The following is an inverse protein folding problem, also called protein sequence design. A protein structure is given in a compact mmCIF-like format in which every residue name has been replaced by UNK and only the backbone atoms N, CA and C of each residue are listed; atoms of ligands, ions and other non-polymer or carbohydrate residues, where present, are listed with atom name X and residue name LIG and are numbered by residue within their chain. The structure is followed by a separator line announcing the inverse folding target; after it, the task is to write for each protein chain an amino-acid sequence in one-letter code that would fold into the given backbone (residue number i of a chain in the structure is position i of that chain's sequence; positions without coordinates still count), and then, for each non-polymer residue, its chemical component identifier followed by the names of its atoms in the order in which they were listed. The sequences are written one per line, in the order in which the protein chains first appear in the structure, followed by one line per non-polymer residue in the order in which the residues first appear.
data_IF_133733150136
#
_entry.id   IF_133733150136
#
_cell.length_a   1.000
_cell.length_b   1.000
_cell.length_c   1.000
_cell.angle_alpha   90.00
_cell.angle_beta   90.00
_cell.angle_gamma   90.00
#
_symmetry.space_group_name_H-M   'P 1'
#
loop_
_entity.id
_entity.type
_entity.pdbx_description
1 polymer ?
#
# COMPACT_ATOMS: atom_id res chain seq x y z
N UNK A 1 42.46 12.24 10.17
CA UNK A 1 42.77 10.81 9.67
C UNK A 1 40.78 10.33 9.47
N UNK A 2 40.16 10.51 8.86
CA UNK A 2 38.69 10.59 8.47
C UNK A 2 39.17 8.79 8.28
N UNK A 3 37.92 7.87 8.91
CA UNK A 3 37.89 6.56 8.32
C UNK A 3 36.66 6.94 7.53
N UNK A 4 37.37 5.68 6.35
CA UNK A 4 36.88 5.28 4.88
C UNK A 4 35.68 5.24 4.96
N UNK A 5 34.66 5.35 4.45
CA UNK A 5 33.40 4.68 4.02
C UNK A 5 33.61 3.24 3.56
N UNK A 6 33.79 2.24 4.17
CA UNK A 6 33.22 0.59 3.76
C UNK A 6 32.25 0.76 3.45
N UNK A 7 32.11 0.70 2.07
CA UNK A 7 31.17 0.00 0.89
C UNK A 7 30.14 -0.78 1.50
N UNK A 8 28.65 -0.24 1.85
CA UNK A 8 28.04 -0.97 1.25
C UNK A 8 27.39 -1.70 -0.24
N UNK A 9 28.25 -3.32 0.36
CA UNK A 9 28.39 -4.11 -0.71
C UNK A 9 26.61 -4.50 -0.48
N UNK A 10 26.21 -3.95 -1.69
CA UNK A 10 25.22 -4.46 -2.29
C UNK A 10 25.25 -5.70 -2.30
N UNK A 11 24.19 -6.56 -1.95
CA UNK A 11 24.82 -8.03 -2.29
C UNK A 11 23.85 -8.06 -3.24
N UNK A 12 23.99 -7.67 -4.31
CA UNK A 12 23.22 -8.30 -5.72
C UNK A 12 23.80 -9.80 -5.89
N UNK A 13 23.87 -9.91 -4.98
CA UNK A 13 24.22 -12.13 -5.08
C UNK A 13 23.28 -12.37 -5.77
N UNK A 14 23.22 -13.36 -6.89
CA UNK A 14 22.19 -13.81 -8.00
C UNK A 14 21.73 -14.83 -7.02
N UNK A 15 20.48 -14.66 -6.42
CA UNK A 15 19.81 -15.62 -5.52
C UNK A 15 19.32 -16.81 -6.73
N UNK A 16 20.33 -17.93 -6.78
CA UNK A 16 20.00 -18.68 -7.49
C UNK A 16 19.01 -19.97 -6.90
N UNK A 17 18.15 -20.37 -7.49
CA UNK A 17 17.85 -21.92 -7.36
C UNK A 17 18.70 -22.92 -6.42
N UNK A 18 18.38 -23.32 -4.91
CA UNK A 18 19.25 -23.77 -4.44
C UNK A 18 19.04 -25.22 -5.22
N UNK A 19 19.52 -26.45 -4.48
CA UNK A 19 19.92 -27.94 -5.64
C UNK A 19 18.32 -28.60 -4.76
N UNK A 20 17.70 -27.95 -3.73
CA UNK A 20 16.75 -28.14 -3.35
C UNK A 20 14.92 -27.75 -4.31
N UNK A 21 15.41 -26.32 -4.97
CA UNK A 21 14.49 -26.33 -5.84
C UNK A 21 13.88 -25.03 -4.93
N UNK A 22 14.54 -24.54 -3.95
CA UNK A 22 13.69 -23.31 -2.73
C UNK A 22 14.26 -21.92 -3.45
N UNK A 23 14.02 -20.68 -3.83
CA UNK A 23 13.89 -19.28 -3.98
C UNK A 23 13.53 -18.32 -2.96
N UNK A 24 14.22 -17.42 -2.66
CA UNK A 24 14.20 -16.17 -1.89
C UNK A 24 13.40 -15.85 -2.06
N UNK A 25 12.55 -14.90 -1.14
CA UNK A 25 11.45 -14.21 -1.02
C UNK A 25 11.74 -12.57 -2.30
N UNK A 26 12.65 -12.32 -2.44
CA UNK A 26 13.13 -11.64 -3.56
C UNK A 26 12.74 -11.36 -5.47
N UNK A 27 12.04 -12.76 -5.27
CA UNK A 27 11.32 -13.15 -6.41
C UNK A 27 10.17 -13.67 -6.53
N UNK A 28 9.50 -12.68 -5.31
CA UNK A 28 8.08 -12.51 -5.63
C UNK A 28 7.49 -10.76 -5.21
N UNK A 29 6.20 -10.97 -5.65
CA UNK A 29 6.15 -9.24 -5.63
C UNK A 29 5.01 -9.35 -4.55
N UNK A 30 5.32 -8.36 -3.67
CA UNK A 30 4.33 -8.25 -2.02
C UNK A 30 3.05 -8.46 -1.94
N UNK A 31 2.57 -8.18 -2.92
CA UNK A 31 0.98 -8.75 -3.09
C UNK A 31 1.07 -10.10 -3.59
N UNK A 32 2.16 -11.13 -3.39
CA UNK A 32 2.27 -12.61 -3.61
C UNK A 32 2.22 -12.75 -2.20
N UNK A 33 2.48 -12.27 -1.02
CA UNK A 33 2.40 -12.36 0.10
C UNK A 33 0.61 -12.24 1.03
N UNK A 34 0.63 -13.35 2.22
CA UNK A 34 -0.43 -13.07 2.75
C UNK A 34 -0.13 -13.02 4.31
N UNK A 35 -0.13 -11.69 5.27
CA UNK A 35 -0.03 -11.37 6.17
C UNK A 35 -0.86 -11.21 7.39
N UNK A 36 -2.45 -11.26 6.71
CA UNK A 36 -3.35 -11.30 7.60
C UNK A 36 -4.29 -12.48 6.80
N UNK A 37 -5.37 -13.16 7.98
CA UNK A 37 -6.28 -13.60 7.74
C UNK A 37 -7.47 -12.86 8.25
N UNK A 38 -8.60 -12.77 7.41
CA UNK A 38 -9.86 -12.88 7.66
C UNK A 38 -11.23 -13.53 7.69
N UNK A 39 -11.89 -13.55 8.83
CA UNK A 39 -12.73 -14.69 9.28
C UNK A 39 -14.35 -13.34 9.09
N UNK A 40 -15.21 -13.76 8.55
CA UNK A 40 -16.40 -13.04 8.29
C UNK A 40 -17.62 -14.06 9.59
N UNK A 41 -18.17 -13.01 10.84
CA UNK A 41 -18.86 -13.71 11.88
C UNK A 41 -20.43 -13.73 10.79
N UNK A 42 -21.01 -14.83 10.52
CA UNK A 42 -22.20 -14.65 9.91
C UNK A 42 -23.53 -14.52 10.58
N UNK A 43 -23.52 -14.19 12.13
CA UNK A 43 -24.58 -13.54 12.77
C UNK A 43 -24.56 -12.09 12.55
N UNK A 44 -23.10 -11.76 13.02
CA UNK A 44 -23.16 -9.97 13.06
C UNK A 44 -23.23 -9.21 11.69
N UNK A 45 -22.13 -10.45 10.36
CA UNK A 45 -22.31 -9.49 9.24
C UNK A 45 -20.48 -8.96 9.39
N UNK A 46 -20.25 -9.41 10.58
CA UNK A 46 -18.66 -8.31 11.06
C UNK A 46 -17.25 -9.53 10.16
N UNK A 47 -16.13 -8.59 9.62
CA UNK A 47 -15.46 -9.43 9.23
C UNK A 47 -14.36 -9.21 9.90
N UNK A 48 -13.81 -9.95 10.99
CA UNK A 48 -12.53 -10.07 11.64
C UNK A 48 -11.15 -10.42 11.13
N UNK A 49 -9.83 -9.34 11.08
CA UNK A 49 -8.83 -9.45 10.31
C UNK A 49 -7.74 -9.78 11.38
N UNK A 50 -7.25 -10.65 11.16
CA UNK A 50 -6.61 -10.92 12.06
C UNK A 50 -4.52 -11.08 11.65
N UNK A 51 -3.65 -10.54 11.92
CA UNK A 51 -2.12 -10.76 11.36
C UNK A 51 -1.98 -12.17 11.63
N UNK A 52 -1.50 -12.39 10.61
CA UNK A 52 -0.29 -13.30 10.53
C UNK A 52 1.06 -13.63 11.30
N UNK A 53 1.13 -14.49 12.24
CA UNK A 53 2.57 -15.03 13.10
C UNK A 53 4.03 -14.80 11.99
N UNK A 54 3.57 -15.81 10.89
CA UNK A 54 4.70 -15.72 9.68
C UNK A 54 3.62 -15.11 8.23
N UNK A 55 4.43 -14.37 7.65
CA UNK A 55 4.22 -14.19 6.64
C UNK A 55 4.33 -15.19 5.57
N UNK A 56 3.39 -15.70 4.78
CA UNK A 56 3.16 -16.93 3.93
C UNK A 56 2.98 -16.69 2.46
N UNK A 57 3.45 -17.16 1.21
CA UNK A 57 3.13 -17.19 0.17
C UNK A 57 1.68 -17.34 -0.27
N UNK A 58 1.24 -17.20 -1.09
CA UNK A 58 -0.47 -17.33 -1.63
C UNK A 58 0.07 -18.34 -2.49
N UNK A 59 -0.77 -19.72 -2.04
CA UNK A 59 -0.73 -21.02 -2.67
C UNK A 59 -0.46 -20.95 -4.23
N UNK A 60 -0.76 -19.92 -5.13
CA UNK A 60 -0.99 -19.50 -6.55
C UNK A 60 0.19 -18.48 -7.02
N UNK A 61 1.22 -17.97 -5.73
CA UNK A 61 2.38 -17.15 -6.07
C UNK A 61 3.46 -18.14 -7.20
N UNK A 62 3.83 -17.65 -7.82
CA UNK A 62 4.92 -17.58 -8.83
C UNK A 62 6.02 -17.26 -8.53
N UNK A 63 7.35 -17.45 -8.91
CA UNK A 63 8.49 -16.33 -8.43
C UNK A 63 8.92 -15.86 -10.01
N UNK A 64 8.72 -14.35 -10.38
CA UNK A 64 8.15 -13.85 -10.96
C UNK A 64 8.98 -12.36 -11.28
N UNK A 65 10.06 -12.34 -10.03
CA UNK A 65 10.86 -11.03 -10.64
C UNK A 65 12.09 -11.86 -10.50
N UNK A 66 12.86 -10.99 -11.82
CA UNK A 66 14.33 -11.98 -12.07
C UNK A 66 15.23 -10.90 -12.11
N UNK A 67 16.13 -10.28 -10.98
CA UNK A 67 16.69 -8.92 -10.48
C UNK A 67 17.71 -8.94 -11.79
N UNK A 68 18.53 -10.16 -12.68
CA UNK A 68 19.57 -10.40 -13.54
C UNK A 68 19.28 -10.41 -14.53
N UNK A 69 17.67 -10.57 -15.21
CA UNK A 69 16.95 -11.04 -16.28
C UNK A 69 16.56 -9.06 -16.72
N UNK A 70 16.54 -9.21 -18.42
CA UNK A 70 15.79 -8.10 -18.74
C UNK A 70 14.27 -7.77 -18.18
N UNK A 71 14.23 -6.88 -17.63
CA UNK A 71 12.80 -6.22 -17.03
C UNK A 71 10.83 -6.79 -17.20
N UNK A 72 11.41 -6.87 -19.01
CA UNK A 72 10.31 -7.30 -19.10
C UNK A 72 9.86 -8.88 -19.26
N UNK A 73 11.16 -9.92 -18.79
CA UNK A 73 11.19 -10.94 -18.56
C UNK A 73 10.35 -11.17 -16.67
N UNK A 74 10.06 -10.03 -16.15
CA UNK A 74 9.97 -9.99 -14.68
C UNK A 74 8.89 -8.96 -14.91
N UNK A 75 8.02 -9.61 -13.61
CA UNK A 75 6.75 -8.92 -13.18
C UNK A 75 7.07 -7.44 -12.75
N UNK A 76 6.89 -6.31 -13.28
CA UNK A 76 6.55 -5.34 -12.38
C UNK A 76 6.05 -5.16 -11.71
N UNK A 77 5.75 -4.34 -10.77
CA UNK A 77 4.84 -3.83 -9.66
C UNK A 77 3.85 -2.55 -10.54
N UNK A 78 3.28 -2.91 -11.04
CA UNK A 78 2.32 -2.33 -11.85
C UNK A 78 1.47 -1.45 -10.86
N UNK A 79 1.78 0.08 -11.04
CA UNK A 79 1.09 1.36 -10.76
C UNK A 79 -0.39 1.08 -11.34
N UNK A 80 -1.16 0.21 -11.08
CA UNK A 80 -2.68 -0.14 -11.89
C UNK A 80 -3.02 1.59 -12.85
N UNK A 81 -3.01 2.13 -13.36
CA UNK A 81 -3.87 2.84 -14.03
C UNK A 81 -5.16 3.05 -13.36
N UNK A 82 -5.19 4.26 -12.72
CA UNK A 82 -6.66 4.67 -11.85
C UNK A 82 -7.82 4.68 -13.27
N UNK A 83 -8.27 3.41 -13.24
CA UNK A 83 -9.67 3.31 -14.19
C UNK A 83 -10.65 4.82 -14.11
N UNK A 84 -11.38 4.67 -15.28
CA UNK A 84 -12.14 6.02 -15.50
C UNK A 84 -13.05 6.14 -14.00
N UNK A 85 -13.66 4.71 -13.71
CA UNK A 85 -14.62 4.93 -12.63
C UNK A 85 -13.97 5.67 -11.07
N UNK A 86 -12.47 5.34 -10.59
CA UNK A 86 -11.89 5.58 -9.73
C UNK A 86 -11.51 7.35 -10.28
N UNK A 87 -11.42 7.35 -10.89
CA UNK A 87 -11.08 9.03 -11.31
C UNK A 87 -12.23 10.03 -11.19
N UNK A 88 -13.13 10.05 -11.61
CA UNK A 88 -14.35 10.13 -11.16
C UNK A 88 -14.96 10.40 -9.90
N UNK A 89 -15.08 9.13 -9.26
CA UNK A 89 -15.10 8.92 -7.41
C UNK A 89 -14.06 9.89 -6.63
N UNK A 90 -12.95 9.92 -7.09
CA UNK A 90 -11.93 10.43 -6.54
C UNK A 90 -12.16 12.31 -6.69
N UNK A 91 -12.50 12.69 -8.16
CA UNK A 91 -12.78 13.78 -8.20
C UNK A 91 -14.64 14.47 -7.29
N UNK A 92 -15.04 13.80 -7.45
CA UNK A 92 -16.07 14.12 -6.20
C UNK A 92 -16.21 14.28 -5.50
N UNK A 93 -15.50 13.24 -4.49
CA UNK A 93 -14.98 12.96 -3.08
C UNK A 93 -14.31 14.16 -2.63
N UNK A 94 -13.19 14.33 -3.93
CA UNK A 94 -12.19 15.87 -3.58
C UNK A 94 -13.19 17.38 -3.22
N UNK A 95 -14.21 17.65 -4.38
CA UNK A 95 -15.28 18.40 -4.67
C UNK A 95 -16.28 18.44 -3.30
N UNK A 96 -16.55 17.46 -3.06
CA UNK A 96 -17.74 17.07 -1.42
C UNK A 96 -16.96 17.50 -0.49
N UNK A 97 -15.43 17.66 0.05
CA UNK A 97 -14.46 17.93 0.83
C UNK A 97 -14.08 19.35 0.86
N UNK A 98 -14.09 20.01 -0.91
CA UNK A 98 -13.79 21.24 -0.49
C UNK A 98 -15.49 22.36 -0.18
N UNK A 99 -16.36 21.99 -0.54
CA UNK A 99 -17.72 22.17 0.02
C UNK A 99 -17.64 22.37 1.43
N UNK A 100 -17.69 20.97 1.84
CA UNK A 100 -17.78 21.09 3.74
C UNK A 100 -16.91 21.94 4.11
N UNK A 101 -15.19 21.90 3.46
CA UNK A 101 -14.98 22.80 4.01
C UNK A 101 -15.02 24.32 4.27
N UNK A 102 -15.72 24.46 3.00
CA UNK A 102 -15.98 26.37 2.82
C UNK A 102 -17.19 26.71 3.88
N UNK A 103 -18.14 25.94 3.71
CA UNK A 103 -19.74 25.55 4.71
C UNK A 103 -18.90 25.60 6.34
N UNK A 104 -18.04 25.16 6.35
CA UNK A 104 -17.71 25.47 8.01
C UNK A 104 -16.81 26.89 8.00
N UNK A 105 -16.04 27.11 7.01
CA UNK A 105 -15.29 28.51 7.11
C UNK A 105 -16.36 29.40 6.97
N UNK A 106 -17.31 29.68 6.42
CA UNK A 106 -18.28 30.62 6.44
C UNK A 106 -19.53 30.65 7.47
N UNK A 107 -19.66 29.14 7.58
CA UNK A 107 -20.11 29.07 9.32
C UNK A 107 -19.63 29.75 10.90
N UNK A 108 -18.08 29.78 10.83
CA UNK A 108 -17.49 30.15 11.94
C UNK A 108 -17.08 31.91 11.19
N UNK A 109 -16.99 32.35 10.31
CA UNK A 109 -16.71 33.95 10.19
C UNK A 109 -18.17 34.22 10.18
N UNK A 110 -19.78 33.90 10.29
CA UNK A 110 -20.79 34.31 10.62
C UNK A 110 -20.76 34.35 11.97
N UNK A 111 -20.51 33.52 12.80
CA UNK A 111 -20.47 33.70 14.10
C UNK A 111 -19.71 34.77 14.70
N UNK A 112 -18.42 34.33 13.93
CA UNK A 112 -17.26 35.82 15.03
C UNK A 112 -17.76 37.03 14.86
N UNK A 113 -18.59 37.25 13.17
CA UNK A 113 -19.34 38.75 13.25
C UNK A 113 -20.56 38.73 13.83
N UNK A 114 -21.30 37.83 14.52
CA UNK A 114 -22.52 38.21 15.39
C UNK A 114 -22.16 37.83 16.81
N UNK A 115 -21.01 37.51 17.28
CA UNK A 115 -20.57 37.89 18.99
C UNK A 115 -21.00 38.88 18.93
N UNK A 116 -22.63 39.81 19.55
CA UNK A 116 -22.99 40.27 20.42
C UNK A 116 -22.23 40.30 21.96
N UNK A 117 -21.55 41.36 22.18
CA UNK A 117 -20.78 41.64 23.47
C UNK A 117 -22.40 42.16 24.30
N UNK A 118 -21.72 40.47 25.32
CA UNK A 118 -23.15 40.78 26.42
C UNK A 118 -22.53 41.64 27.26
N UNK A 119 -23.07 42.44 28.13
CA UNK A 119 -22.48 43.36 29.21
C UNK A 119 -22.69 42.96 30.46
#
# INVERSE_FOLDING_TARGET
MSPSPHQLLHHTEICKPDDTGKVCEHHFLESDFVDSTSYTDSMTGKVIEVPLKLRRLNPSAIPTVFPNCPAYLSRQETSARESPKEKHARLDAEALQEEIRLSEQSHEEEEKKNVIDTI
#
